data_IF_107877784837
#
_entry.id   IF_107877784837
#
_cell.length_a   1.000
_cell.length_b   1.000
_cell.length_c   1.000
_cell.angle_alpha   90.00
_cell.angle_beta   90.00
_cell.angle_gamma   90.00
#
_symmetry.space_group_name_H-M   'P 1'
#
loop_
_entity.id
_entity.type
_entity.pdbx_description
1 polymer ?
#
# COMPACT_ATOMS: atom_id res chain seq x y z
N UNK A 1 5.17 -40.94 -3.69
CA UNK A 1 5.02 -40.97 -5.38
C UNK A 1 5.53 -39.71 -5.90
N UNK A 2 6.63 -39.86 -5.67
CA UNK A 2 7.61 -38.22 -6.57
C UNK A 2 7.05 -37.99 -7.41
N UNK A 3 6.64 -36.51 -7.62
CA UNK A 3 6.27 -35.80 -9.19
C UNK A 3 8.08 -36.05 -9.74
N UNK A 4 8.35 -36.28 -10.61
CA UNK A 4 9.37 -36.89 -11.19
C UNK A 4 9.69 -35.26 -11.58
N UNK A 5 10.09 -34.31 -10.84
CA UNK A 5 10.90 -33.11 -11.57
C UNK A 5 11.94 -32.97 -13.09
N UNK A 6 12.31 -33.69 -12.98
CA UNK A 6 13.44 -33.89 -14.32
C UNK A 6 12.53 -34.22 -15.54
N UNK A 7 11.38 -34.23 -15.46
CA UNK A 7 10.26 -34.84 -16.86
C UNK A 7 9.60 -32.93 -16.83
N UNK A 8 9.71 -32.56 -16.07
CA UNK A 8 9.16 -31.09 -16.41
C UNK A 8 9.83 -30.18 -16.85
N UNK A 9 11.43 -30.51 -16.44
CA UNK A 9 12.46 -29.88 -16.97
C UNK A 9 13.16 -30.49 -18.40
N UNK A 10 12.81 -31.30 -18.89
CA UNK A 10 12.83 -31.75 -19.80
C UNK A 10 11.97 -31.34 -20.96
N UNK A 11 10.51 -31.73 -20.42
CA UNK A 11 9.47 -30.13 -21.01
C UNK A 11 10.13 -29.13 -21.19
N UNK A 12 10.16 -28.54 -20.50
CA UNK A 12 10.72 -26.69 -20.71
C UNK A 12 11.22 -26.46 -21.79
N UNK A 13 13.03 -27.57 -21.19
CA UNK A 13 13.91 -27.42 -22.26
C UNK A 13 13.56 -27.52 -23.68
N UNK A 14 13.05 -29.06 -23.99
CA UNK A 14 12.03 -29.30 -25.26
C UNK A 14 11.78 -27.84 -25.63
N UNK A 15 10.42 -27.38 -24.84
CA UNK A 15 9.74 -26.75 -25.51
C UNK A 15 10.35 -25.28 -26.45
N UNK A 16 11.00 -24.96 -25.49
CA UNK A 16 12.07 -23.66 -25.44
C UNK A 16 13.02 -24.38 -27.18
N UNK A 17 13.66 -25.05 -27.19
CA UNK A 17 14.28 -25.45 -28.45
C UNK A 17 13.29 -25.86 -29.71
N UNK A 18 11.84 -26.02 -29.77
CA UNK A 18 11.05 -26.15 -30.19
C UNK A 18 11.17 -27.53 -30.80
N UNK A 19 12.00 -28.60 -30.27
CA UNK A 19 12.07 -29.96 -30.37
C UNK A 19 10.95 -31.18 -30.18
N UNK A 20 10.48 -31.66 -30.69
CA UNK A 20 8.94 -32.84 -31.10
C UNK A 20 9.73 -33.88 -30.20
N UNK A 21 8.76 -34.49 -29.34
CA UNK A 21 9.17 -35.12 -28.31
C UNK A 21 9.82 -37.10 -29.12
N UNK A 22 9.44 -36.93 -30.24
CA UNK A 22 9.83 -38.08 -31.07
C UNK A 22 11.65 -37.70 -31.57
N UNK A 23 11.70 -37.00 -31.60
CA UNK A 23 13.21 -36.21 -32.32
C UNK A 23 14.06 -36.17 -30.68
N UNK A 24 13.51 -35.75 -29.63
CA UNK A 24 14.10 -36.18 -28.52
C UNK A 24 14.09 -37.40 -28.07
N UNK A 25 13.27 -38.04 -28.17
CA UNK A 25 13.76 -39.41 -28.04
C UNK A 25 14.51 -40.65 -29.09
N UNK A 26 15.01 -39.81 -30.13
CA UNK A 26 15.24 -40.67 -30.97
C UNK A 26 16.77 -41.89 -30.67
N UNK A 27 16.70 -43.01 -30.61
CA UNK A 27 17.74 -43.65 -30.22
C UNK A 27 17.97 -43.76 -28.99
N UNK A 28 16.45 -43.32 -28.18
CA UNK A 28 17.10 -43.57 -26.55
C UNK A 28 15.70 -43.97 -26.01
N UNK A 29 14.51 -43.53 -26.78
CA UNK A 29 12.88 -43.96 -26.04
C UNK A 29 12.08 -43.47 -27.11
N UNK A 30 11.10 -44.07 -26.77
CA UNK A 30 9.50 -44.28 -27.75
C UNK A 30 9.34 -42.68 -27.52
N UNK A 31 8.14 -42.10 -28.42
CA UNK A 31 7.75 -40.72 -28.26
C UNK A 31 6.49 -40.33 -27.01
N UNK A 32 6.02 -41.90 -27.46
CA UNK A 32 5.28 -41.94 -25.94
C UNK A 32 5.64 -42.56 -24.91
N UNK A 33 6.78 -42.94 -24.58
CA UNK A 33 7.51 -42.66 -23.68
C UNK A 33 7.81 -41.53 -22.83
N UNK A 34 8.50 -40.57 -23.26
CA UNK A 34 8.96 -39.35 -23.26
C UNK A 34 7.71 -38.65 -23.03
N UNK A 35 6.30 -39.04 -23.58
CA UNK A 35 4.89 -37.68 -22.92
C UNK A 35 5.00 -38.49 -21.74
N UNK A 36 5.20 -39.57 -21.16
CA UNK A 36 4.87 -40.54 -20.09
C UNK A 36 5.98 -39.32 -19.24
N UNK A 37 7.21 -39.41 -19.41
CA UNK A 37 8.36 -39.20 -18.07
C UNK A 37 8.12 -37.17 -18.12
N UNK A 38 7.45 -36.57 -19.31
CA UNK A 38 7.77 -35.03 -19.13
C UNK A 38 6.48 -35.01 -18.29
N UNK A 39 5.42 -35.67 -18.37
CA UNK A 39 4.15 -35.71 -17.16
C UNK A 39 4.68 -36.24 -15.91
N UNK A 40 5.52 -36.59 -15.87
CA UNK A 40 5.94 -37.59 -14.18
C UNK A 40 4.59 -38.79 -13.80
N UNK A 41 4.40 -39.58 -15.22
CA UNK A 41 3.26 -40.83 -15.10
C UNK A 41 4.25 -41.80 -15.34
N UNK A 42 5.65 -41.85 -15.24
CA UNK A 42 6.59 -42.88 -15.22
C UNK A 42 7.86 -43.14 -14.32
N UNK A 43 8.03 -43.93 -13.53
CA UNK A 43 9.82 -43.80 -13.42
C UNK A 43 10.33 -44.04 -14.93
N UNK A 44 11.89 -43.57 -14.97
CA UNK A 44 12.81 -43.75 -15.94
C UNK A 44 13.97 -43.65 -15.32
N UNK A 45 15.16 -44.75 -15.50
CA UNK A 45 16.94 -44.39 -15.38
C UNK A 45 16.99 -43.35 -15.26
N UNK A 46 17.97 -43.05 -15.03
CA UNK A 46 19.19 -42.08 -14.28
C UNK A 46 19.83 -41.98 -15.43
N UNK A 47 20.13 -43.05 -16.37
CA UNK A 47 20.61 -43.47 -17.56
C UNK A 47 19.79 -42.49 -18.67
N UNK A 48 18.69 -43.34 -19.05
CA UNK A 48 17.48 -41.84 -19.84
C UNK A 48 17.70 -40.57 -19.48
N UNK A 49 17.70 -40.43 -18.28
CA UNK A 49 17.48 -39.07 -17.99
C UNK A 49 19.03 -38.30 -18.30
N UNK A 50 19.79 -38.86 -18.25
CA UNK A 50 21.47 -38.82 -18.42
C UNK A 50 21.59 -38.41 -20.25
N UNK A 51 20.57 -39.04 -21.08
CA UNK A 51 21.08 -39.26 -22.63
C UNK A 51 20.16 -38.16 -22.96
N UNK A 52 19.05 -37.67 -22.16
CA UNK A 52 18.02 -36.86 -23.35
C UNK A 52 18.35 -35.12 -22.64
N UNK A 53 19.23 -35.32 -21.41
CA UNK A 53 19.64 -34.01 -20.70
C UNK A 53 20.84 -33.62 -21.55
N UNK A 54 22.00 -34.43 -22.25
CA UNK A 54 22.77 -34.27 -23.20
C UNK A 54 22.21 -33.82 -24.56
N UNK A 55 20.88 -34.57 -24.94
CA UNK A 55 20.51 -34.14 -26.02
C UNK A 55 20.11 -32.80 -26.07
N UNK A 56 19.46 -31.89 -25.00
CA UNK A 56 19.17 -31.12 -24.74
C UNK A 56 19.99 -29.87 -24.29
N UNK A 57 21.10 -30.39 -24.17
CA UNK A 57 22.57 -29.62 -23.95
C UNK A 57 22.36 -28.93 -22.18
N UNK A 58 21.64 -29.34 -21.44
CA UNK A 58 21.57 -29.18 -19.86
C UNK A 58 21.69 -30.52 -18.90
N UNK A 59 22.21 -29.55 -17.68
CA UNK A 59 23.02 -30.79 -16.84
C UNK A 59 21.86 -30.66 -15.90
N UNK A 60 21.52 -31.71 -15.63
CA UNK A 60 19.92 -32.29 -14.85
C UNK A 60 20.05 -31.70 -13.40
N UNK A 61 21.28 -31.75 -12.85
CA UNK A 61 21.62 -32.24 -11.30
C UNK A 61 21.42 -30.42 -10.79
N UNK A 62 22.26 -29.66 -11.97
CA UNK A 62 22.02 -27.99 -11.85
C UNK A 62 20.82 -27.77 -12.13
N UNK A 63 20.03 -28.26 -12.84
CA UNK A 63 18.77 -27.51 -13.06
C UNK A 63 17.39 -28.16 -12.06
N UNK A 64 17.66 -28.96 -11.76
CA UNK A 64 16.50 -29.40 -10.46
C UNK A 64 17.11 -28.76 -9.21
N UNK A 65 18.37 -28.06 -9.52
CA UNK A 65 18.59 -27.22 -7.91
C UNK A 65 18.25 -25.87 -8.46
N UNK A 66 18.42 -25.55 -9.55
CA UNK A 66 18.11 -24.04 -9.91
C UNK A 66 16.40 -23.86 -10.14
N UNK A 67 15.80 -25.51 -10.38
CA UNK A 67 13.77 -25.12 -9.88
C UNK A 67 13.63 -24.65 -8.47
N UNK A 68 14.38 -25.53 -7.51
CA UNK A 68 14.14 -25.32 -6.35
C UNK A 68 14.68 -24.42 -6.00
N UNK A 69 15.33 -23.84 -6.10
CA UNK A 69 16.39 -22.88 -5.97
C UNK A 69 15.07 -21.36 -6.47
N UNK A 70 14.22 -21.27 -7.36
CA UNK A 70 13.00 -20.74 -7.82
C UNK A 70 12.22 -20.26 -6.70
N UNK A 71 11.55 -21.81 -6.64
CA UNK A 71 10.76 -21.70 -5.41
C UNK A 71 10.89 -20.99 -3.97
N UNK A 72 12.52 -20.92 -3.39
CA UNK A 72 12.99 -20.80 -2.38
C UNK A 72 12.60 -19.35 -2.43
N UNK A 73 13.26 -18.51 -3.79
CA UNK A 73 13.14 -17.38 -4.26
C UNK A 73 11.92 -16.70 -4.02
N UNK A 74 11.07 -17.47 -4.75
CA UNK A 74 9.43 -16.79 -4.53
C UNK A 74 8.87 -16.31 -3.24
N UNK A 75 9.02 -17.23 -2.46
CA UNK A 75 8.77 -17.48 -1.52
C UNK A 75 9.37 -16.38 -0.49
N UNK A 76 10.49 -16.42 -0.23
CA UNK A 76 11.30 -15.40 -0.05
C UNK A 76 11.07 -13.82 -0.24
N UNK A 77 10.54 -13.89 -1.41
CA UNK A 77 10.36 -12.28 -2.13
C UNK A 77 9.12 -12.03 -2.26
N UNK A 78 7.93 -12.56 -1.84
CA UNK A 78 6.93 -12.89 -0.85
C UNK A 78 6.67 -12.18 0.18
N UNK A 79 7.64 -13.03 1.16
CA UNK A 79 8.25 -12.46 2.42
C UNK A 79 8.68 -10.92 2.76
N UNK A 80 9.98 -10.61 1.96
CA UNK A 80 10.53 -9.66 1.53
C UNK A 80 9.82 -8.31 1.28
N UNK A 81 8.26 -8.89 0.32
CA UNK A 81 7.32 -7.87 0.26
C UNK A 81 6.47 -7.12 1.40
N UNK A 82 5.93 -8.53 2.04
CA UNK A 82 5.44 -8.29 3.31
C UNK A 82 5.73 -7.71 4.20
N UNK A 83 7.13 -7.74 4.53
CA UNK A 83 7.89 -6.94 5.45
C UNK A 83 8.70 -5.43 4.76
N UNK A 84 8.26 -5.10 4.04
CA UNK A 84 8.52 -3.70 3.26
C UNK A 84 9.82 -4.07 3.01
N UNK A 85 10.45 -4.98 3.19
CA UNK A 85 12.43 -4.70 2.80
C UNK A 85 12.54 -4.30 1.11
N UNK A 86 12.63 -3.71 0.91
CA UNK A 86 12.93 -3.26 -0.56
C UNK A 86 13.78 -3.01 -1.42
N UNK A 87 14.81 -3.11 -0.78
CA UNK A 87 16.46 -3.98 -1.30
C UNK A 87 16.38 -4.96 -1.50
N UNK A 88 15.61 -5.59 -0.59
CA UNK A 88 15.77 -7.35 -0.56
C UNK A 88 14.86 -8.13 -1.77
N UNK A 89 13.80 -7.20 -1.86
CA UNK A 89 12.60 -7.59 -2.74
C UNK A 89 13.36 -7.54 -4.39
N UNK A 90 14.12 -6.04 -4.34
CA UNK A 90 14.61 -5.68 -5.85
C UNK A 90 15.73 -6.68 -6.11
N UNK A 91 16.50 -7.15 -5.00
CA UNK A 91 17.55 -7.98 -4.90
C UNK A 91 17.21 -9.09 -6.11
N UNK A 92 16.26 -9.89 -4.80
CA UNK A 92 15.41 -11.35 -5.12
C UNK A 92 14.69 -11.35 -6.88
N UNK A 93 14.23 -10.13 -6.99
CA UNK A 93 13.85 -10.01 -8.42
C UNK A 93 14.67 -10.06 -9.07
N UNK A 94 15.64 -9.21 -9.13
CA UNK A 94 17.41 -9.82 -10.24
C UNK A 94 17.67 -11.07 -10.57
N UNK A 95 17.72 -12.26 -9.29
CA UNK A 95 18.23 -13.30 -9.04
C UNK A 95 17.02 -13.70 -9.91
N UNK A 96 15.90 -13.91 -9.94
CA UNK A 96 14.62 -14.79 -10.26
C UNK A 96 14.90 -14.55 -12.22
N UNK A 97 14.94 -13.16 -12.44
CA UNK A 97 14.85 -12.89 -14.02
C UNK A 97 16.27 -13.59 -14.30
N UNK A 98 17.33 -13.71 -13.92
CA UNK A 98 18.28 -14.64 -14.16
C UNK A 98 18.21 -16.17 -14.62
N UNK A 99 16.90 -16.53 -14.09
CA UNK A 99 16.68 -17.79 -14.24
C UNK A 99 16.20 -18.81 -15.39
N UNK A 100 16.73 -19.12 -15.89
CA UNK A 100 15.50 -19.75 -17.52
C UNK A 100 14.05 -20.53 -16.66
N UNK A 101 14.63 -21.27 -15.86
CA UNK A 101 13.21 -21.69 -15.24
C UNK A 101 12.05 -21.16 -14.63
N UNK A 102 12.22 -19.79 -13.99
CA UNK A 102 11.49 -19.03 -13.51
C UNK A 102 10.29 -18.95 -14.70
N UNK A 103 10.40 -19.42 -15.97
CA UNK A 103 8.70 -19.48 -16.89
C UNK A 103 8.24 -20.69 -17.66
N UNK A 104 8.89 -21.66 -16.48
CA UNK A 104 8.25 -23.40 -16.49
C UNK A 104 6.55 -22.97 -16.01
N UNK A 105 5.90 -23.40 -16.55
CA UNK A 105 4.21 -23.37 -16.28
C UNK A 105 3.99 -23.48 -15.26
N UNK A 106 4.81 -24.18 -13.87
CA UNK A 106 4.71 -24.56 -12.52
C UNK A 106 4.63 -23.12 -11.75
N UNK A 107 5.60 -22.35 -12.28
CA UNK A 107 5.71 -20.92 -11.53
C UNK A 107 4.87 -19.76 -12.32
N UNK A 108 4.04 -19.74 -13.22
CA UNK A 108 3.79 -18.87 -14.09
C UNK A 108 2.81 -18.20 -12.81
N UNK A 109 1.85 -18.82 -12.20
CA UNK A 109 0.94 -18.51 -11.33
C UNK A 109 1.73 -17.47 -10.05
N UNK A 110 2.27 -18.50 -9.48
CA UNK A 110 3.22 -17.83 -8.10
C UNK A 110 3.91 -16.20 -8.51
N UNK A 111 4.65 -16.91 -9.39
CA UNK A 111 5.24 -15.79 -10.28
C UNK A 111 4.72 -14.40 -10.36
N UNK A 112 3.25 -14.69 -11.38
CA UNK A 112 2.61 -13.53 -11.55
C UNK A 112 1.55 -12.88 -10.71
N UNK A 113 1.25 -13.34 -9.65
CA UNK A 113 0.83 -13.27 -7.93
C UNK A 113 1.85 -12.44 -7.22
N UNK A 114 2.62 -12.87 -6.95
CA UNK A 114 4.27 -11.89 -6.15
C UNK A 114 4.40 -10.83 -7.15
N UNK A 115 4.61 -10.98 -8.12
CA UNK A 115 4.83 -10.01 -9.37
C UNK A 115 4.00 -8.55 -9.31
N UNK A 116 2.96 -8.89 -9.09
CA UNK A 116 1.58 -7.77 -8.85
C UNK A 116 1.74 -7.31 -7.83
N UNK A 117 1.76 -8.06 -6.79
CA UNK A 117 2.33 -7.69 -5.21
C UNK A 117 3.50 -6.69 -4.87
N UNK A 118 4.67 -6.91 -6.10
CA UNK A 118 6.13 -6.38 -6.01
C UNK A 118 5.56 -5.05 -6.81
N UNK A 119 4.80 -5.10 -7.75
CA UNK A 119 4.78 -3.69 -8.05
C UNK A 119 3.78 -3.06 -8.04
N UNK A 120 2.67 -3.26 -7.02
CA UNK A 120 1.96 -2.45 -6.10
C UNK A 120 2.94 -1.71 -5.21
N UNK A 121 4.13 -2.09 -5.04
CA UNK A 121 4.85 -2.15 -3.61
C UNK A 121 5.84 -1.01 -4.34
N UNK A 122 6.18 -1.08 -5.11
CA UNK A 122 6.61 0.01 -6.22
C UNK A 122 6.22 1.16 -6.83
N UNK A 123 4.67 1.15 -6.59
CA UNK A 123 3.59 2.01 -7.43
C UNK A 123 3.74 2.20 -9.19
N UNK A 124 4.08 0.59 -9.07
CA UNK A 124 4.20 0.34 -10.84
C UNK A 124 2.78 0.10 -11.05
N UNK A 125 1.74 1.05 -11.26
CA UNK A 125 0.17 0.26 -11.59
C UNK A 125 -0.22 0.17 -12.19
N UNK A 126 0.46 0.68 -13.62
CA UNK A 126 -0.06 0.15 -15.13
C UNK A 126 0.15 -1.29 -14.96
N UNK A 127 2.02 -1.72 -14.62
CA UNK A 127 1.95 -3.15 -14.58
C UNK A 127 1.57 -4.33 -14.13
N UNK A 128 0.83 -3.79 -12.86
CA UNK A 128 0.14 -4.28 -11.43
C UNK A 128 -1.41 -4.45 -12.46
N UNK A 129 -1.94 -3.11 -13.03
CA UNK A 129 -3.24 -3.72 -13.16
C UNK A 129 -3.52 -4.54 -14.41
N UNK A 130 -2.14 -4.83 -15.32
CA UNK A 130 -2.22 -5.60 -16.51
C UNK A 130 -2.51 -7.08 -15.94
N UNK A 131 -1.45 -7.15 -15.31
CA UNK A 131 -1.39 -8.36 -14.63
C UNK A 131 -3.20 -9.09 -13.95
N UNK A 132 -3.51 -7.99 -13.49
CA UNK A 132 -4.78 -7.90 -12.76
C UNK A 132 -5.72 -8.64 -13.32
N UNK A 133 -5.88 -7.79 -14.53
CA UNK A 133 -6.93 -8.16 -16.06
C UNK A 133 -6.56 -9.29 -16.40
N UNK A 134 -5.20 -9.83 -16.39
CA UNK A 134 -4.54 -11.16 -16.85
C UNK A 134 -5.68 -12.10 -16.11
N UNK A 135 -5.15 -11.99 -14.87
CA UNK A 135 -5.49 -12.87 -13.58
C UNK A 135 -6.87 -13.27 -13.73
N UNK A 136 -8.03 -12.07 -14.30
CA UNK A 136 -9.22 -12.18 -13.78
C UNK A 136 -9.96 -12.97 -14.84
N UNK A 137 -9.18 -13.66 -15.83
CA UNK A 137 -9.82 -14.78 -16.97
C UNK A 137 -9.24 -15.96 -16.55
N UNK A 138 -8.49 -16.16 -15.37
CA UNK A 138 -7.86 -17.35 -14.45
C UNK A 138 -8.95 -18.33 -14.33
N UNK A 139 -8.75 -19.08 -14.54
CA UNK A 139 -9.49 -20.68 -14.35
C UNK A 139 -9.32 -21.53 -13.74
N UNK A 140 -9.62 -22.50 -13.00
CA UNK A 140 -9.15 -23.13 -12.14
C UNK A 140 -7.85 -22.90 -10.62
N UNK A 141 -8.16 -21.54 -10.42
CA UNK A 141 -7.34 -21.41 -8.99
C UNK A 141 -7.48 -22.20 -8.30
N UNK A 142 -6.16 -22.22 -7.47
CA UNK A 142 -6.56 -23.15 -6.03
C UNK A 142 -7.04 -22.00 -4.80
N UNK A 143 -7.33 -22.89 -4.02
CA UNK A 143 -8.36 -21.36 -2.68
C UNK A 143 -6.73 -20.82 -2.23
N UNK A 144 -5.61 -20.68 -2.12
CA UNK A 144 -4.40 -19.86 -1.62
C UNK A 144 -4.44 -19.12 -3.25
N UNK A 145 -4.28 -19.54 -4.42
CA UNK A 145 -4.36 -18.30 -5.77
C UNK A 145 -5.21 -17.58 -5.45
N UNK A 146 -6.85 -17.84 -5.38
CA UNK A 146 -8.06 -17.42 -5.18
C UNK A 146 -7.79 -15.92 -4.14
N UNK A 147 -7.35 -16.74 -2.80
CA UNK A 147 -7.45 -15.33 -1.81
C UNK A 147 -6.12 -14.54 -1.75
N UNK A 148 -4.95 -15.08 -2.51
CA UNK A 148 -3.80 -13.79 -2.66
C UNK A 148 -4.47 -12.74 -4.14
N UNK A 149 -5.15 -13.47 -4.79
CA UNK A 149 -6.05 -12.46 -6.42
C UNK A 149 -6.80 -11.55 -5.33
N UNK A 150 -7.79 -11.99 -4.24
CA UNK A 150 -8.49 -10.98 -3.50
C UNK A 150 -7.85 -10.06 -2.88
N UNK A 151 -6.49 -10.48 -2.28
CA UNK A 151 -5.58 -9.76 -1.17
C UNK A 151 -5.12 -8.20 -2.43
N UNK A 152 -4.68 -8.67 -3.51
CA UNK A 152 -4.28 -7.64 -4.83
C UNK A 152 -5.03 -6.46 -5.04
N UNK A 153 -6.20 -6.86 -5.33
CA UNK A 153 -7.53 -6.26 -5.97
C UNK A 153 -7.82 -5.56 -4.95
N UNK A 154 -7.50 -5.91 -3.87
CA UNK A 154 -8.12 -5.09 -1.69
C UNK A 154 -7.10 -4.08 -2.01
N UNK A 155 -5.42 -4.63 -2.31
CA UNK A 155 -4.66 -3.39 -2.24
C UNK A 155 -4.63 -2.25 -3.61
N UNK A 156 -4.88 -3.02 -4.55
CA UNK A 156 -5.15 -2.08 -6.18
C UNK A 156 -6.14 -1.05 -5.76
N UNK A 157 -7.59 -1.14 -5.16
CA UNK A 157 -8.57 -0.85 -4.90
C UNK A 157 -8.08 0.60 -3.37
N UNK A 158 -7.54 -0.13 -2.49
CA UNK A 158 -6.83 1.00 -1.72
C UNK A 158 -6.08 1.87 -2.33
N UNK A 159 -4.77 1.80 -3.40
CA UNK A 159 -4.06 2.46 -3.03
C UNK A 159 -3.71 3.39 -4.72
N UNK A 160 -4.65 2.55 -5.50
CA UNK A 160 -4.48 3.42 -6.81
C UNK A 160 -6.07 3.57 -7.36
N UNK A 161 -6.79 3.04 -6.77
CA UNK A 161 -8.12 3.84 -7.39
C UNK A 161 -9.19 4.18 -5.73
N UNK A 162 -8.45 4.22 -4.92
CA UNK A 162 -8.97 5.55 -3.80
C UNK A 162 -10.75 4.53 -3.31
N UNK A 163 -10.63 3.32 -3.62
CA UNK A 163 -12.21 2.51 -3.67
C UNK A 163 -12.16 1.87 -1.81
N UNK A 164 -12.27 2.43 -0.98
CA UNK A 164 -12.34 1.98 0.38
C UNK A 164 -13.27 1.08 0.10
N UNK A 165 -14.32 1.19 -0.10
CA UNK A 165 -15.47 0.01 0.12
C UNK A 165 -15.37 -1.23 -0.71
N UNK A 166 -15.00 -1.24 -2.01
CA UNK A 166 -14.79 -2.37 -2.62
C UNK A 166 -13.26 -2.82 -2.46
N UNK A 167 -12.44 -2.50 -1.80
CA UNK A 167 -11.09 -2.31 -0.89
C UNK A 167 -11.70 -3.54 0.47
N UNK A 168 -12.37 -2.73 1.05
CA UNK A 168 -13.03 -3.89 2.27
C UNK A 168 -13.84 -5.13 1.84
N UNK A 169 -14.66 -4.93 0.52
CA UNK A 169 -15.39 -6.19 -0.07
C UNK A 169 -14.24 -6.93 -0.30
N UNK A 170 -13.05 -7.13 -1.34
CA UNK A 170 -12.34 -7.89 -1.90
C UNK A 170 -11.72 -8.70 -0.44
N UNK A 171 -10.98 -7.61 0.69
CA UNK A 171 -10.58 -8.39 1.74
C UNK A 171 -11.62 -8.93 2.45
N UNK A 172 -12.07 -8.65 2.57
CA UNK A 172 -13.77 -9.57 3.90
C UNK A 172 -13.70 -10.46 3.41
N UNK A 173 -13.47 -10.86 1.75
CA UNK A 173 -13.38 -12.49 1.40
C UNK A 173 -12.70 -13.30 1.43
N UNK A 174 -11.47 -12.83 2.02
CA UNK A 174 -10.49 -13.89 2.63
C UNK A 174 -10.57 -14.43 3.66
N UNK A 175 -10.40 -15.94 3.56
CA UNK A 175 -10.24 -17.01 4.46
C UNK A 175 -8.72 -17.43 4.98
N UNK A 176 -8.60 -17.59 6.51
CA UNK A 176 -7.50 -17.59 7.40
C UNK A 176 -7.08 -19.38 6.98
N UNK A 177 -8.18 -20.21 6.77
CA UNK A 177 -7.81 -21.41 6.12
C UNK A 177 -7.32 -21.74 5.13
N UNK A 178 -7.41 -21.13 4.51
CA UNK A 178 -6.62 -21.25 2.49
C UNK A 178 -5.66 -20.20 2.25
N UNK A 179 -5.28 -19.06 3.25
CA UNK A 179 -4.78 -17.97 3.39
C UNK A 179 -3.78 -17.49 4.41
N UNK A 180 -3.07 -17.86 4.99
CA UNK A 180 -2.17 -17.80 6.21
C UNK A 180 -1.42 -16.26 5.98
N UNK A 181 -1.17 -15.44 5.52
CA UNK A 181 -0.77 -14.16 5.09
C UNK A 181 -1.61 -13.39 5.62
N UNK A 182 -1.87 -12.88 7.30
CA UNK A 182 -2.61 -12.10 7.53
C UNK A 182 -2.48 -10.57 7.83
N UNK A 183 -1.44 -10.16 6.68
CA UNK A 183 -0.96 -8.63 6.45
C UNK A 183 -2.55 -8.35 5.99
N UNK A 184 -3.15 -8.86 5.43
CA UNK A 184 -4.47 -7.60 4.66
C UNK A 184 -5.86 -7.24 5.92
N UNK A 185 -5.02 -7.80 7.19
CA UNK A 185 -5.62 -6.91 8.18
C UNK A 185 -5.48 -5.38 8.24
N UNK A 186 -3.97 -5.47 7.89
CA UNK A 186 -3.84 -3.75 7.85
C UNK A 186 -3.97 -3.28 7.15
N UNK A 187 -4.51 -3.41 5.77
CA UNK A 187 -4.99 -2.82 4.48
C UNK A 187 -6.44 -2.55 5.02
N UNK A 188 -7.47 -3.47 5.12
CA UNK A 188 -8.55 -3.20 6.14
C UNK A 188 -8.57 -2.36 7.45
N UNK A 189 -7.31 -2.35 8.04
CA UNK A 189 -7.65 -1.23 8.55
C UNK A 189 -6.78 0.46 8.03
N UNK A 190 -6.13 0.42 7.24
CA UNK A 190 -6.29 2.04 5.92
C UNK A 190 -7.51 1.83 5.57
N UNK A 191 -8.32 1.01 5.19
CA UNK A 191 -9.50 1.20 4.41
C UNK A 191 -10.52 1.97 5.52
N UNK A 192 -10.56 0.95 6.72
CA UNK A 192 -11.65 1.60 7.39
C UNK A 192 -11.12 2.59 8.19
N UNK A 193 -9.92 3.14 8.23
CA UNK A 193 -9.20 4.41 8.82
C UNK A 193 -10.08 5.30 7.77
N UNK A 194 -9.86 5.15 6.45
CA UNK A 194 -10.37 6.29 5.71
C UNK A 194 -11.75 6.65 4.64
N UNK A 195 -12.26 5.47 5.47
CA UNK A 195 -13.71 5.82 5.98
C UNK A 195 -14.27 6.15 7.16
N UNK A 196 -13.05 6.68 8.54
CA UNK A 196 -13.56 7.09 9.51
C UNK A 196 -14.18 5.78 10.34
N UNK A 197 -14.07 4.85 10.34
CA UNK A 197 -14.38 3.89 10.86
C UNK A 197 -13.60 3.34 11.88
N UNK A 198 -13.41 4.14 13.03
CA UNK A 198 -12.25 4.00 13.86
C UNK A 198 -11.96 2.77 14.65
N UNK A 199 -13.24 2.67 15.17
CA UNK A 199 -13.34 0.95 16.00
C UNK A 199 -12.86 0.03 15.43
N UNK A 200 -13.36 -0.40 13.85
CA UNK A 200 -13.22 -1.54 13.14
C UNK A 200 -11.46 -0.89 12.43
N UNK A 201 -10.80 -0.01 12.40
CA UNK A 201 -10.13 0.36 11.82
C UNK A 201 -8.82 -0.32 13.35
N UNK A 202 -9.27 0.33 14.59
CA UNK A 202 -7.91 -0.40 15.67
C UNK A 202 -8.01 -1.46 15.64
N UNK A 203 -9.30 -1.99 15.40
CA UNK A 203 -9.43 -3.69 15.76
C UNK A 203 -8.78 -4.64 14.66
N UNK A 204 -8.83 -3.97 13.27
CA UNK A 204 -7.58 -4.44 12.16
C UNK A 204 -6.55 -4.35 12.64
N UNK A 205 -6.07 -2.78 12.49
CA UNK A 205 -4.58 -2.71 13.20
C UNK A 205 -4.02 -3.88 14.28
N UNK A 206 -4.54 -3.68 15.57
CA UNK A 206 -4.68 -4.70 16.51
C UNK A 206 -4.52 -6.58 15.85
N UNK A 207 -4.91 -6.72 15.06
CA UNK A 207 -4.78 -7.81 14.53
C UNK A 207 -3.63 -8.15 13.47
N UNK A 208 -3.16 -7.28 12.67
CA UNK A 208 -2.09 -6.78 12.14
C UNK A 208 -0.91 -7.08 13.08
N UNK A 209 -0.70 -6.09 14.05
CA UNK A 209 0.28 -5.94 14.79
C UNK A 209 0.94 -7.78 15.71
N UNK A 210 -0.16 -8.11 15.84
CA UNK A 210 -0.02 -9.56 16.44
C UNK A 210 0.96 -10.59 15.32
N UNK A 211 0.46 -10.24 14.08
CA UNK A 211 1.14 -11.16 12.60
C UNK A 211 2.51 -10.42 12.60
N UNK A 212 2.32 -8.89 12.74
CA UNK A 212 3.86 -8.37 12.41
C UNK A 212 4.77 -8.86 13.26
N UNK A 213 4.56 -8.76 14.60
CA UNK A 213 5.26 -9.43 15.97
C UNK A 213 5.61 -10.83 15.60
N UNK A 214 4.83 -11.37 14.99
CA UNK A 214 4.86 -12.64 15.07
C UNK A 214 5.87 -13.11 13.75
N UNK A 215 5.97 -12.45 12.74
CA UNK A 215 6.82 -12.48 11.68
C UNK A 215 7.73 -11.71 12.03
N UNK A 216 8.22 -10.73 12.87
CA UNK A 216 9.08 -10.11 13.84
C UNK A 216 9.47 -8.61 13.05
N UNK A 217 8.61 -8.41 11.99
CA UNK A 217 8.65 -6.88 10.81
C UNK A 217 8.92 -5.91 12.13
N UNK A 218 9.75 -5.18 12.90
CA UNK A 218 9.31 -3.87 13.58
C UNK A 218 9.03 -2.80 12.53
N UNK A 219 9.49 -2.69 11.37
CA UNK A 219 8.62 -1.51 10.06
C UNK A 219 7.26 -1.59 10.35
N UNK A 220 6.61 -3.24 10.24
CA UNK A 220 5.45 -3.23 10.56
C UNK A 220 4.76 -3.35 11.46
N UNK A 221 5.38 -3.56 13.26
CA UNK A 221 4.33 -3.45 14.48
C UNK A 221 4.22 -1.58 14.54
N UNK A 222 5.62 -0.90 14.08
CA UNK A 222 5.48 0.83 14.08
C UNK A 222 4.54 0.86 13.68
N UNK A 223 4.12 0.56 11.75
CA UNK A 223 3.25 0.93 11.42
C UNK A 223 1.85 0.54 11.41
N UNK A 224 1.32 -0.23 12.25
CA UNK A 224 0.44 -0.87 13.08
C UNK A 224 0.05 0.21 13.96
N UNK A 225 0.86 0.17 15.20
CA UNK A 225 0.64 0.97 16.55
C UNK A 225 0.09 2.08 16.05
N UNK A 226 0.99 2.89 14.92
CA UNK A 226 0.72 4.47 14.85
C UNK A 226 -0.49 4.23 14.07
N UNK A 227 -1.08 3.53 13.60
CA UNK A 227 -2.73 3.29 12.58
C UNK A 227 -3.45 3.26 14.17
N UNK A 228 -3.21 2.23 14.86
CA UNK A 228 -4.15 2.65 16.21
C UNK A 228 -4.11 3.82 16.88
N UNK A 229 -2.75 4.10 17.19
CA UNK A 229 -2.79 5.90 17.48
C UNK A 229 -3.40 6.77 17.05
N UNK A 230 -3.90 7.00 15.34
CA UNK A 230 -4.03 7.63 14.78
C UNK A 230 -6.02 7.58 15.13
N UNK A 231 -6.15 6.49 15.03
CA UNK A 231 -7.40 6.11 15.51
C UNK A 231 -8.17 7.14 16.84
N UNK A 232 -7.22 7.34 17.57
CA UNK A 232 -7.37 7.96 18.95
C UNK A 232 -7.50 9.23 19.03
N UNK A 233 -6.67 9.89 18.25
CA UNK A 233 -6.20 11.44 18.15
C UNK A 233 -7.39 12.19 18.77
N UNK A 234 -8.56 12.28 18.56
CA UNK A 234 -9.89 12.73 19.23
C UNK A 234 -10.06 12.71 20.63
N UNK A 235 -9.71 11.72 20.97
CA UNK A 235 -9.26 11.54 22.52
C UNK A 235 -9.11 12.85 23.52
N UNK A 236 -9.55 13.00 24.60
CA UNK A 236 -9.29 13.74 25.18
C UNK A 236 -8.04 13.78 26.28
N UNK A 237 -6.97 12.78 25.96
CA UNK A 237 -5.94 12.15 26.61
C UNK A 237 -4.55 12.43 26.12
N UNK A 238 -3.97 13.35 25.93
CA UNK A 238 -3.16 14.04 24.96
C UNK A 238 -1.74 13.38 25.27
N UNK A 239 -1.61 13.14 27.07
CA UNK A 239 -0.91 12.82 27.43
C UNK A 239 0.26 11.42 27.31
N UNK A 240 -1.42 10.52 27.37
CA UNK A 240 -1.22 8.95 27.18
C UNK A 240 -0.62 9.19 25.46
N UNK A 241 -0.90 9.84 24.63
CA UNK A 241 -0.96 9.88 23.21
C UNK A 241 0.31 10.18 22.73
N UNK A 242 0.62 11.35 23.52
CA UNK A 242 2.01 12.27 23.33
C UNK A 242 3.08 10.80 23.46
N UNK A 243 3.07 10.34 24.74
CA UNK A 243 3.64 9.64 25.38
C UNK A 243 4.01 8.51 24.76
N UNK A 244 2.94 7.78 23.65
CA UNK A 244 3.46 6.25 22.91
C UNK A 244 3.64 6.87 21.82
N UNK A 245 3.45 7.70 21.38
CA UNK A 245 4.37 8.48 20.02
C UNK A 245 5.71 9.02 20.21
N UNK A 246 6.29 9.29 21.87
CA UNK A 246 7.56 9.00 21.80
C UNK A 246 8.07 7.87 21.85
N UNK A 247 7.30 6.87 22.65
CA UNK A 247 7.91 5.68 22.54
C UNK A 247 7.94 4.72 21.39
N UNK A 248 7.34 5.53 20.43
CA UNK A 248 7.34 4.48 18.79
C UNK A 248 8.50 5.33 18.29
N UNK A 249 8.78 6.63 18.57
CA UNK A 249 9.76 7.34 18.22
C UNK A 249 11.40 6.93 18.17
N UNK A 250 11.26 6.36 19.65
CA UNK A 250 12.67 6.17 20.33
C UNK A 250 13.05 4.80 19.74
N UNK A 251 12.08 3.68 19.71
CA UNK A 251 12.15 2.61 18.81
C UNK A 251 12.28 2.27 17.24
N UNK A 252 12.18 3.75 16.59
CA UNK A 252 12.64 3.61 15.20
C UNK A 252 14.21 3.92 15.13
N UNK A 253 14.56 4.46 16.32
CA UNK A 253 16.09 5.37 16.76
C UNK A 253 17.14 3.70 16.88
N UNK A 254 16.57 2.73 17.51
CA UNK A 254 17.01 1.29 17.64
C UNK A 254 16.88 0.45 16.43
N UNK A 255 16.40 0.79 15.62
CA UNK A 255 16.19 -0.14 14.64
C UNK A 255 16.19 0.27 13.49
N UNK A 256 17.39 1.92 12.80
CA UNK A 256 17.24 2.71 11.95
C UNK A 256 16.23 3.15 11.06
N UNK A 257 15.00 3.19 11.54
CA UNK A 257 14.00 3.30 11.02
C UNK A 257 13.31 4.87 10.42
N UNK A 258 14.29 4.98 9.87
CA UNK A 258 14.04 6.74 9.58
C UNK A 258 12.88 7.23 9.10
N UNK A 259 12.21 6.34 7.67
CA UNK A 259 11.10 6.95 7.20
C UNK A 259 10.07 6.54 8.12
N UNK A 260 9.79 5.23 9.29
CA UNK A 260 8.54 5.74 10.24
C UNK A 260 9.19 6.62 11.35
N UNK A 261 10.15 6.94 11.58
CA UNK A 261 10.41 8.19 12.19
C UNK A 261 9.82 9.38 11.85
N UNK A 262 10.37 9.60 10.71
CA UNK A 262 9.96 10.72 9.62
C UNK A 262 7.97 11.14 9.62
N UNK A 263 7.20 9.62 9.62
CA UNK A 263 6.09 9.48 9.53
C UNK A 263 5.28 10.15 11.04
N UNK A 264 6.17 8.99 12.10
CA UNK A 264 5.48 9.58 13.40
C UNK A 264 5.74 10.86 13.89
N UNK A 265 6.96 11.62 13.38
CA UNK A 265 7.07 13.37 13.70
C UNK A 265 5.87 13.93 12.92
N UNK A 266 5.36 13.81 11.86
CA UNK A 266 4.23 13.97 11.30
C UNK A 266 3.19 13.76 12.12
N UNK A 267 2.56 13.06 13.24
CA UNK A 267 1.68 12.52 13.06
C UNK A 267 1.61 13.36 15.07
N UNK A 268 2.57 13.05 15.30
CA UNK A 268 2.61 14.22 16.44
C UNK A 268 2.75 15.64 16.23
N UNK A 269 3.21 15.66 14.85
CA UNK A 269 3.33 17.42 14.95
C UNK A 269 1.72 17.56 14.51
N UNK A 270 0.75 16.74 14.34
CA UNK A 270 -0.62 16.43 13.99
C UNK A 270 -1.62 16.91 15.13
N UNK A 271 -1.29 15.61 16.10
CA UNK A 271 -1.71 15.91 17.55
C UNK A 271 -1.30 17.34 18.36
N UNK A 272 0.11 17.49 18.12
CA UNK A 272 0.57 19.52 18.82
C UNK A 272 -0.68 19.50 18.01
N UNK A 273 -0.97 19.79 17.04
CA UNK A 273 -1.45 20.61 15.98
C UNK A 273 -3.08 20.93 16.46
N UNK A 274 -3.92 19.52 16.91
CA UNK A 274 -5.14 19.09 17.03
C UNK A 274 -5.38 19.86 18.82
N UNK A 275 -4.54 19.94 19.61
CA UNK A 275 -4.24 20.11 20.78
C UNK A 275 -4.00 21.80 20.93
N UNK A 276 -3.96 22.76 20.53
CA UNK A 276 -3.67 23.86 20.45
C UNK A 276 -2.31 24.44 20.73
N UNK A 277 -0.63 23.07 20.95
CA UNK A 277 0.32 23.14 20.84
C UNK A 277 1.06 23.49 19.80
N UNK A 278 0.81 24.64 19.15
CA UNK A 278 0.82 25.37 17.46
C UNK A 278 2.54 25.32 17.20
N UNK A 279 3.50 25.76 18.13
CA UNK A 279 4.98 26.06 18.52
C UNK A 279 5.62 24.18 18.23
N UNK A 280 5.00 23.36 19.14
CA UNK A 280 5.55 22.23 19.31
C UNK A 280 5.44 21.59 17.86
N UNK A 281 4.28 21.66 17.52
CA UNK A 281 3.87 21.64 16.09
C UNK A 281 4.37 21.27 15.07
N UNK A 282 4.98 22.72 14.65
CA UNK A 282 5.48 23.58 13.72
C UNK A 282 7.22 22.88 14.08
N UNK A 283 7.79 22.50 15.27
CA UNK A 283 8.97 21.95 15.24
C UNK A 283 8.94 20.10 14.85
N UNK A 284 8.13 19.71 14.88
CA UNK A 284 7.63 18.16 15.10
C UNK A 284 7.27 18.07 13.69
N UNK A 285 6.44 18.85 12.58
CA UNK A 285 6.46 18.88 11.16
C UNK A 285 7.88 19.28 10.46
N UNK A 286 8.94 20.09 10.87
CA UNK A 286 10.27 20.30 10.57
C UNK A 286 10.86 18.99 10.66
N UNK A 287 10.52 18.42 11.72
CA UNK A 287 11.27 17.23 11.90
C UNK A 287 11.52 16.00 10.81
N UNK A 288 10.36 15.97 10.86
CA UNK A 288 9.61 15.37 9.72
C UNK A 288 9.72 15.61 8.05
N UNK A 289 10.20 16.96 7.99
CA UNK A 289 10.48 17.30 7.01
C UNK A 289 11.92 17.65 6.39
N UNK A 290 12.70 17.57 7.78
CA UNK A 290 14.49 17.77 7.68
C UNK A 290 14.52 16.23 7.28
N UNK A 291 13.84 14.88 7.66
CA UNK A 291 14.01 13.58 7.89
C UNK A 291 13.83 12.89 6.37
N UNK A 292 13.09 13.83 5.55
CA UNK A 292 12.79 13.42 4.34
C UNK A 292 13.36 14.40 2.23
N UNK A 293 13.66 14.11 1.57
CA UNK A 293 13.88 14.67 0.75
C UNK A 293 12.55 14.79 0.12
N UNK A 294 13.05 16.42 -0.39
CA UNK A 294 12.28 17.46 -0.75
C UNK A 294 11.51 16.86 -2.09
N UNK A 295 12.26 16.35 -2.73
CA UNK A 295 11.37 15.25 -3.58
C UNK A 295 10.64 14.29 -3.72
N UNK A 296 10.53 13.90 -2.23
CA UNK A 296 9.26 12.64 -2.00
C UNK A 296 7.85 13.50 -1.83
N UNK A 297 7.14 12.69 -2.21
CA UNK A 297 5.35 13.67 -2.27
C UNK A 297 4.88 13.84 -0.68
N UNK A 298 5.37 13.00 0.47
CA UNK A 298 5.58 12.53 1.72
C UNK A 298 6.05 14.13 2.61
N UNK A 299 7.09 14.84 1.64
CA UNK A 299 7.36 15.87 2.12
C UNK A 299 6.50 17.12 1.93
N UNK A 300 5.62 17.16 1.32
CA UNK A 300 4.79 18.19 0.76
C UNK A 300 3.85 18.25 1.83
N UNK A 301 3.27 16.81 1.91
CA UNK A 301 2.03 16.83 4.08
C UNK A 301 3.05 17.89 4.45
N UNK A 302 4.03 17.35 5.29
CA UNK A 302 4.43 18.01 6.21
C UNK A 302 4.82 19.22 6.40
N UNK A 303 5.36 19.94 5.23
CA UNK A 303 5.26 21.61 4.52
C UNK A 303 3.83 22.04 5.36
N UNK A 304 2.65 21.17 4.70
CA UNK A 304 1.30 21.80 4.96
C UNK A 304 1.30 22.21 6.24
N UNK A 305 1.14 20.50 7.34
CA UNK A 305 1.46 20.67 8.30
C UNK A 305 1.98 22.21 9.31
N UNK A 306 3.39 22.44 8.34
CA UNK A 306 3.99 23.14 9.03
C UNK A 306 3.38 24.64 9.52
N UNK A 307 3.12 25.06 7.68
CA UNK A 307 2.70 26.39 7.75
C UNK A 307 1.26 26.33 8.51
N UNK A 308 0.21 25.48 8.25
CA UNK A 308 -0.77 25.89 9.00
C UNK A 308 -0.42 25.62 10.73
N UNK A 309 0.26 24.94 11.35
CA UNK A 309 1.14 25.22 12.65
C UNK A 309 1.68 26.69 13.05
N UNK A 310 2.14 26.89 12.04
CA UNK A 310 3.07 28.51 12.38
C UNK A 310 1.75 29.73 11.72
N UNK A 311 1.21 29.90 10.95
CA UNK A 311 -0.33 30.54 11.21
C UNK A 311 -0.62 30.34 12.04
N UNK A 312 -1.37 29.51 12.53
CA UNK A 312 -2.20 29.58 13.88
C UNK A 312 -1.03 29.97 15.26
N UNK A 313 0.28 30.09 15.09
CA UNK A 313 0.90 30.43 16.31
C UNK A 313 0.89 31.84 16.28
N UNK A 314 1.12 32.72 14.72
CA UNK A 314 0.58 33.94 14.90
C UNK A 314 2.03 34.65 14.92
N UNK A 315 3.27 34.18 15.02
CA UNK A 315 4.21 34.71 14.89
C UNK A 315 5.04 35.06 14.27
N UNK A 316 5.20 34.22 12.93
CA UNK A 316 6.00 34.44 11.78
C UNK A 316 5.24 35.83 10.98
N UNK A 317 6.35 36.12 10.55
CA UNK A 317 5.68 37.17 9.14
C UNK A 317 4.88 36.61 8.02
N UNK A 318 3.91 37.25 8.04
CA UNK A 318 3.11 36.90 6.56
C UNK A 318 3.90 36.57 5.30
N UNK A 319 5.05 37.43 4.68
CA UNK A 319 5.64 37.14 3.67
C UNK A 319 6.74 36.19 3.68
N UNK A 320 7.15 35.63 4.80
CA UNK A 320 7.76 34.50 5.29
C UNK A 320 7.08 33.16 4.88
N UNK A 321 5.42 33.17 5.41
CA UNK A 321 4.08 32.23 5.37
C UNK A 321 4.14 31.59 3.91
N UNK A 322 3.56 33.49 3.13
CA UNK A 322 3.45 33.27 1.88
C UNK A 322 4.36 32.18 0.68
N UNK A 323 5.83 32.88 1.36
CA UNK A 323 7.12 31.76 0.63
C UNK A 323 6.96 30.71 0.78
N UNK A 324 6.54 30.25 1.63
CA UNK A 324 6.63 28.38 2.12
C UNK A 324 5.35 27.67 0.85
N UNK A 325 4.45 28.90 1.25
CA UNK A 325 3.03 28.29 0.61
C UNK A 325 3.48 28.14 -1.23
N UNK A 326 3.92 28.98 -1.23
CA UNK A 326 5.00 29.26 -2.85
C UNK A 326 5.33 27.91 -3.49
N UNK A 327 6.59 27.66 -2.24
CA UNK A 327 6.83 26.57 -2.37
C UNK A 327 6.60 25.22 -2.79
N UNK A 328 5.22 25.01 -1.85
CA UNK A 328 4.52 23.92 -1.64
C UNK A 328 3.56 24.21 -2.66
N UNK A 329 3.30 25.17 -3.79
CA UNK A 329 2.38 24.83 -4.98
C UNK A 329 3.29 24.71 -5.65
N UNK A 330 4.43 25.06 -6.05
CA UNK A 330 5.69 24.26 -6.94
C UNK A 330 6.23 22.48 -6.93
N UNK A 331 6.04 22.30 -5.72
CA UNK A 331 5.95 20.96 -5.58
C UNK A 331 4.71 20.33 -5.75
N UNK A 332 3.47 20.86 -5.40
CA UNK A 332 2.44 19.83 -5.99
C UNK A 332 2.14 19.93 -7.27
N UNK A 333 2.59 20.91 -7.95
CA UNK A 333 3.17 21.03 -9.86
C UNK A 333 3.14 19.73 -9.81
N UNK A 334 5.06 19.57 -9.60
CA UNK A 334 5.75 18.45 -9.76
C UNK A 334 5.51 16.90 -9.21
N UNK A 335 4.66 17.08 -8.07
CA UNK A 335 4.20 15.80 -7.84
C UNK A 335 2.94 15.48 -8.40
N UNK A 336 2.23 16.17 -9.32
CA UNK A 336 0.47 16.03 -9.55
C UNK A 336 -0.03 15.97 -8.23
N UNK A 337 0.02 16.51 -7.24
CA UNK A 337 -0.45 16.38 -5.67
C UNK A 337 -1.57 17.57 -5.56
N UNK A 338 -2.70 17.27 -6.19
CA UNK A 338 -4.04 17.94 -6.48
C UNK A 338 -4.81 18.93 -5.22
N UNK A 339 -4.60 17.58 -4.72
CA UNK A 339 -5.45 17.89 -2.99
C UNK A 339 -4.10 18.79 -2.32
N UNK A 340 -3.30 18.38 -2.29
CA UNK A 340 -2.16 19.68 -1.27
C UNK A 340 -1.70 21.11 -2.39
N UNK A 341 -2.50 20.69 -3.50
CA UNK A 341 -2.41 22.04 -4.19
C UNK A 341 -3.86 23.27 -3.70
N UNK A 342 -5.06 22.47 -3.56
CA UNK A 342 -6.27 22.63 -2.60
C UNK A 342 -5.67 23.71 -1.35
N UNK A 343 -5.22 22.58 -0.50
CA UNK A 343 -4.62 23.10 0.58
C UNK A 343 -3.89 24.42 0.67
N UNK A 344 -2.81 24.28 -0.03
CA UNK A 344 -1.95 25.54 -0.04
C UNK A 344 -2.57 26.68 -0.66
N UNK A 345 -3.50 26.63 -1.99
CA UNK A 345 -4.37 27.70 -2.01
C UNK A 345 -5.17 28.27 -0.89
N UNK A 346 -5.76 27.35 -0.20
CA UNK A 346 -6.66 27.96 0.76
C UNK A 346 -5.74 28.89 2.09
N UNK A 347 -4.68 27.73 2.06
CA UNK A 347 -3.25 29.13 3.02
C UNK A 347 -3.03 30.34 3.02
N UNK A 348 -2.91 30.20 1.15
CA UNK A 348 -2.38 31.75 0.65
C UNK A 348 -3.32 32.99 0.96
N UNK A 349 -4.69 32.20 0.59
CA UNK A 349 -5.71 33.71 0.65
C UNK A 349 -6.43 33.89 2.02
N UNK A 350 -6.14 32.55 2.79
CA UNK A 350 -6.29 32.83 4.49
C UNK A 350 -5.00 33.70 5.54
N UNK A 351 -3.73 33.15 4.50
CA UNK A 351 -2.55 34.51 5.05
C UNK A 351 -3.10 35.81 4.49
N UNK A 352 -3.16 36.12 3.64
CA UNK A 352 -3.74 37.29 2.91
C UNK A 352 -4.58 38.12 3.99
N UNK A 353 -5.78 37.40 4.15
CA UNK A 353 -7.05 37.78 5.14
C UNK A 353 -8.05 38.04 3.97
N UNK A 354 -8.27 37.28 2.81
CA UNK A 354 -8.91 37.63 1.49
C UNK A 354 -9.99 36.60 2.08
N UNK A 355 -10.80 36.82 3.27
CA UNK A 355 -11.98 35.79 3.00
C UNK A 355 -13.21 35.76 2.32
N UNK A 356 -13.39 36.47 1.35
CA UNK A 356 -14.39 36.03 0.42
C UNK A 356 -13.65 35.59 -0.95
N UNK A 357 -12.07 35.65 -0.99
CA UNK A 357 -11.79 34.61 -2.34
C UNK A 357 -11.80 33.36 -1.37
N UNK A 358 -11.08 33.26 -0.08
CA UNK A 358 -11.06 31.77 0.07
C UNK A 358 -12.06 30.69 0.79
N UNK A 359 -13.46 31.74 0.83
CA UNK A 359 -14.49 31.21 1.07
C UNK A 359 -15.16 30.45 -0.75
N UNK A 360 -15.15 31.68 -1.44
CA UNK A 360 -15.46 31.10 -2.72
C UNK A 360 -14.30 29.71 -3.63
N UNK A 361 -13.27 29.96 -2.87
CA UNK A 361 -12.62 28.59 -3.80
C UNK A 361 -12.99 27.40 -2.56
N UNK A 362 -12.55 27.33 -1.60
CA UNK A 362 -13.12 26.14 -1.10
C UNK A 362 -14.56 25.81 -1.13
N UNK A 363 -15.82 26.52 -1.26
CA UNK A 363 -16.56 26.04 -1.72
C UNK A 363 -16.78 25.84 -3.79
N UNK A 364 -16.17 26.06 -4.44
CA UNK A 364 -16.05 26.13 -5.66
C UNK A 364 -15.26 24.81 -6.64
N UNK A 365 -14.14 25.18 -5.73
CA UNK A 365 -12.73 24.16 -6.03
C UNK A 365 -12.37 23.00 -5.03
N UNK A 366 -12.25 23.62 -3.63
CA UNK A 366 -11.47 22.87 -3.17
C UNK A 366 -12.17 21.27 -2.72
N UNK A 367 -14.02 21.59 -2.01
CA UNK A 367 -14.46 21.02 -1.31
C UNK A 367 -15.59 20.26 -2.55
N UNK A 368 -15.50 20.64 -3.34
CA UNK A 368 -15.96 19.18 -4.60
C UNK A 368 -14.66 18.33 -5.25
N UNK A 369 -13.55 19.06 -4.69
CA UNK A 369 -12.59 17.95 -5.08
C UNK A 369 -12.42 16.77 -3.98
N UNK A 370 -12.49 17.19 -2.77
CA UNK A 370 -12.06 16.62 -1.56
C UNK A 370 -13.46 15.11 -1.48
N UNK A 371 -14.85 15.50 -2.00
CA UNK A 371 -15.72 14.62 -2.00
C UNK A 371 -15.67 13.80 -3.25
N UNK A 372 -15.21 14.26 -4.46
CA UNK A 372 -14.93 13.32 -5.16
C UNK A 372 -13.22 12.21 -4.95
N UNK A 373 -12.49 12.56 -3.93
CA UNK A 373 -11.35 12.22 -3.83
C UNK A 373 -12.14 10.79 -2.54
N UNK A 374 -13.55 11.13 -1.94
CA UNK A 374 -13.94 10.41 -0.83
C UNK A 374 -13.15 11.06 -0.06
N UNK A 375 -12.31 12.09 1.02
CA UNK A 375 -12.18 12.27 2.04
C UNK A 375 -12.84 12.52 2.67
N UNK A 376 -13.37 11.66 2.95
CA UNK A 376 -14.33 11.97 4.23
C UNK A 376 -14.25 13.01 5.38
N UNK A 377 -13.14 12.77 6.10
CA UNK A 377 -13.06 13.69 7.20
C UNK A 377 -12.47 15.09 6.63
N UNK A 378 -12.12 15.29 6.03
CA UNK A 378 -11.54 16.65 5.27
C UNK A 378 -13.22 17.34 4.38
N UNK A 379 -13.53 16.69 4.00
CA UNK A 379 -15.69 17.19 3.73
C UNK A 379 -16.06 17.64 4.88
N UNK A 380 -16.24 16.50 5.80
CA UNK A 380 -16.99 17.05 7.07
C UNK A 380 -16.13 18.65 7.54
N UNK A 381 -15.18 18.67 7.40
CA UNK A 381 -14.56 20.01 8.51
C UNK A 381 -15.04 20.91 7.57
N UNK A 382 -15.11 21.16 6.17
CA UNK A 382 -14.78 22.15 5.10
C UNK A 382 -16.27 22.59 5.49
N UNK A 383 -17.15 21.29 5.45
CA UNK A 383 -18.76 21.50 5.42
C UNK A 383 -18.77 22.49 6.34
N UNK A 384 -18.18 22.19 7.84
CA UNK A 384 -18.50 22.97 9.02
C UNK A 384 -18.51 24.38 8.73
N UNK A 385 -17.09 24.76 8.39
CA UNK A 385 -16.53 25.94 7.67
C UNK A 385 -17.17 26.70 7.02
N UNK A 386 -18.02 25.83 5.99
CA UNK A 386 -18.84 27.13 4.98
C UNK A 386 -20.30 27.20 5.94
N UNK A 387 -20.70 26.50 6.41
CA UNK A 387 -22.00 26.58 7.39
C UNK A 387 -21.89 27.34 8.35
N UNK A 388 -20.77 27.69 9.09
CA UNK A 388 -20.53 28.74 9.70
C UNK A 388 -20.98 30.01 9.24
N UNK A 389 -19.83 30.29 8.00
CA UNK A 389 -19.37 31.47 7.14
C UNK A 389 -20.77 31.63 6.38
N UNK A 390 -21.79 31.12 5.85
CA UNK A 390 -22.93 31.18 5.53
C UNK A 390 -24.33 32.05 7.14
N UNK A 391 -24.03 31.22 8.26
CA UNK A 391 -24.44 31.57 9.36
C UNK A 391 -24.19 32.46 9.54
N UNK A 392 -22.37 33.44 9.60
CA UNK A 392 -22.16 34.59 10.16
C UNK A 392 -22.52 35.96 9.02
N UNK A 393 -23.31 35.34 7.87
CA UNK A 393 -23.66 36.16 7.06
C UNK A 393 -25.28 36.38 6.81
N UNK A 394 -26.07 35.71 7.79
CA UNK A 394 -27.36 35.78 7.68
C UNK A 394 -27.82 34.56 6.47
N UNK A 395 -26.95 33.89 5.63
CA UNK A 395 -27.44 33.30 4.52
C UNK A 395 -28.12 32.07 5.09
N UNK A 396 -29.35 31.61 5.67
CA UNK A 396 -29.58 30.56 5.66
C UNK A 396 -29.86 29.24 4.92
N UNK A 397 -30.27 29.86 3.68
CA UNK A 397 -30.45 29.08 2.63
C UNK A 397 -28.96 28.50 2.06
N UNK A 398 -28.20 28.42 2.13
CA UNK A 398 -26.76 28.17 1.85
C UNK A 398 -26.07 27.26 3.31
N UNK A 399 -26.76 27.96 4.34
CA UNK A 399 -25.90 27.12 5.92
C UNK A 399 -26.39 26.29 5.32
N UNK A 400 -27.42 25.83 5.52
CA UNK A 400 -28.63 24.40 5.52
C UNK A 400 -28.32 23.52 4.47
N UNK A 401 -27.48 24.06 3.31
CA UNK A 401 -27.01 23.32 2.26
C UNK A 401 -25.70 22.52 3.08
N UNK A 402 -25.20 23.04 3.69
CA UNK A 402 -23.76 22.37 4.25
C UNK A 402 -24.11 21.35 5.78
N UNK A 403 -25.37 21.83 6.48
CA UNK A 403 -25.66 21.20 7.34
C UNK A 403 -26.24 20.02 7.17
N UNK A 404 -26.68 19.66 6.01
CA UNK A 404 -27.24 18.54 5.54
C UNK A 404 -26.61 17.05 5.53
N UNK A 405 -25.20 17.46 4.73
CA UNK A 405 -23.87 16.45 5.52
C UNK A 405 -23.13 16.27 7.07
N UNK A 406 -24.14 16.58 7.72
CA UNK A 406 -23.66 17.06 9.16
C UNK A 406 -24.58 16.24 9.98
N UNK A 407 -26.13 16.60 9.43
CA UNK A 407 -27.26 16.03 10.20
C UNK A 407 -27.64 14.44 9.57
N UNK A 408 -26.97 14.32 8.38
CA UNK A 408 -27.60 12.91 7.76
C UNK A 408 -26.88 12.17 8.46
N UNK A 409 -25.38 12.03 8.94
CA UNK A 409 -24.32 10.88 9.75
C UNK A 409 -25.20 10.88 11.29
N UNK A 410 -25.81 11.64 11.93
CA UNK A 410 -26.38 11.68 13.21
C UNK A 410 -27.94 10.77 13.10
N UNK A 411 -28.68 11.48 11.97
CA UNK A 411 -30.23 10.31 12.50
C UNK A 411 -29.80 9.05 11.23
N UNK A 412 -28.62 8.47 10.43
CA UNK A 412 -28.77 6.98 10.59
C UNK A 412 -28.01 6.69 11.77
N UNK A 413 -27.39 6.83 12.57
CA UNK A 413 -27.28 6.22 13.77
C UNK A 413 -27.89 6.74 15.12
N UNK A 414 -28.99 7.32 15.31
CA UNK A 414 -29.70 7.58 16.44
C UNK A 414 -31.21 7.79 15.86
N UNK A 415 -31.93 6.30 16.07
CA UNK A 415 -33.10 6.55 16.41
C UNK A 415 -33.39 6.70 18.14
N UNK A 416 -33.51 7.55 18.21
CA UNK A 416 -33.68 7.63 19.84
C UNK A 416 -35.69 8.40 19.49
N UNK A 417 -36.50 8.41 20.37
CA UNK A 417 -37.72 7.94 20.45
C UNK A 417 -38.33 9.73 20.39
#
# INVERSE_FOLDING_TARGET
MGIMLEGKIIKFYREQQEMKQKDLGEGISSSTHISKIERGLTEVSDETILLLSQRLGIDMEREVLNYRRVESLLKEWHDAIVKELQTKADSIKRQLDGINLLYIQDFYRSYTLVLTRYYLSISEFTSAQALIEEMDVWTGLSNYEENMLLHIKGIFHLTVKYDYVSAISFLGQISLEQYSNQEYYYDLAVAYSSLNSRVLAFFNANKALAFFTKIRSFSRIIKAEMLMLIQLEQSKDYRFLSSEYHRLIDMTGDYGLDHQKAMLHHNLGYLNLMHGYFKQAAEYYKKSMDARKSSEPKYVASLEGYINALTKEGKTPKEKLLKLVEEGLVLCRNFSAATFHHLFTMHYHSILGEDDQYYHYLENKAFPHFDKMGYVMAKEFYAVKLFDYYMSNNDMVNANRYAGAIVEKFRRNNQFV
#
